data_IF_052195980971
#
_entry.id   IF_052195980971
#
_cell.length_a   1.000
_cell.length_b   1.000
_cell.length_c   1.000
_cell.angle_alpha   90.00
_cell.angle_beta   90.00
_cell.angle_gamma   90.00
#
_symmetry.space_group_name_H-M   'P 1'
#
loop_
_entity.id
_entity.type
_entity.pdbx_description
1 polymer ?
#
# COMPACT_ATOMS: atom_id res chain seq x y z
N UNK A 1 -19.67 12.69 30.04
CA UNK A 1 -18.95 12.11 29.71
C UNK A 1 -18.91 11.64 28.28
N UNK A 2 -19.50 11.05 28.26
CA UNK A 2 -19.86 10.12 27.25
C UNK A 2 -19.43 10.95 25.98
N UNK A 3 -19.50 12.25 25.88
CA UNK A 3 -19.51 12.54 24.55
C UNK A 3 -18.18 12.44 24.20
N UNK A 4 -17.27 12.78 24.47
CA UNK A 4 -16.07 12.23 23.93
C UNK A 4 -15.81 11.09 23.44
N UNK A 5 -16.70 10.08 23.13
CA UNK A 5 -16.70 9.05 22.52
C UNK A 5 -16.35 9.73 20.98
N UNK A 6 -17.22 10.85 20.32
CA UNK A 6 -16.85 11.50 19.25
C UNK A 6 -15.83 12.65 19.17
N UNK A 7 -15.55 12.81 20.23
CA UNK A 7 -14.52 13.98 20.46
C UNK A 7 -12.93 13.47 21.03
N UNK A 8 -12.30 13.70 19.91
CA UNK A 8 -10.88 13.15 19.99
C UNK A 8 -9.99 14.68 20.50
N UNK A 9 -8.74 14.46 21.34
CA UNK A 9 -7.99 15.86 21.78
C UNK A 9 -7.35 15.92 20.35
N UNK A 10 -6.77 16.92 20.29
CA UNK A 10 -6.12 17.14 19.03
C UNK A 10 -4.40 16.94 19.17
N UNK A 11 -4.02 16.68 20.02
CA UNK A 11 -3.44 15.77 20.58
C UNK A 11 -3.06 14.42 20.01
N UNK A 12 -4.47 13.79 20.08
CA UNK A 12 -4.98 12.03 19.95
C UNK A 12 -5.26 11.93 18.59
N UNK A 13 -5.20 13.44 17.51
CA UNK A 13 -5.77 13.44 16.25
C UNK A 13 -4.48 13.37 15.93
N UNK A 14 -3.37 14.13 16.28
CA UNK A 14 -2.24 14.70 15.59
C UNK A 14 -1.32 12.98 15.73
N UNK A 15 -1.59 12.56 16.81
CA UNK A 15 -0.39 11.45 16.74
C UNK A 15 -0.95 10.16 15.68
N UNK A 16 -2.34 10.05 15.42
CA UNK A 16 -3.20 9.83 14.79
C UNK A 16 -2.26 9.70 13.27
N UNK A 17 -2.25 11.42 13.03
CA UNK A 17 -2.06 11.90 11.87
C UNK A 17 -0.65 11.30 11.13
N UNK A 18 0.63 11.47 12.47
CA UNK A 18 1.71 11.06 12.12
C UNK A 18 1.98 9.51 11.72
N UNK A 19 1.29 8.48 12.73
CA UNK A 19 1.04 7.03 12.28
C UNK A 19 0.49 7.05 11.10
N UNK A 20 -0.30 7.80 10.68
CA UNK A 20 -1.00 7.40 9.11
C UNK A 20 0.08 7.78 8.09
N UNK A 21 0.70 9.36 8.00
CA UNK A 21 1.43 9.33 7.15
C UNK A 21 3.22 8.18 7.76
N UNK A 22 3.12 7.70 8.54
CA UNK A 22 4.52 6.65 8.31
C UNK A 22 4.05 5.52 7.68
N UNK A 23 2.69 5.19 8.08
CA UNK A 23 2.26 4.18 7.28
C UNK A 23 1.78 4.00 5.85
N UNK A 24 1.95 5.62 5.04
CA UNK A 24 1.77 5.35 3.55
C UNK A 24 3.19 5.40 3.55
N UNK A 25 4.62 5.70 4.08
CA UNK A 25 5.73 5.56 3.46
C UNK A 25 5.95 4.12 3.81
N UNK A 26 5.47 2.96 4.93
CA UNK A 26 5.86 1.53 5.10
C UNK A 26 5.60 1.10 3.94
N UNK A 27 3.95 1.38 3.47
CA UNK A 27 3.65 1.04 2.24
C UNK A 27 3.93 1.34 0.76
N UNK A 28 4.64 2.13 0.99
CA UNK A 28 5.22 2.92 -0.34
C UNK A 28 6.00 2.07 -0.36
N UNK A 29 7.49 1.72 0.00
CA UNK A 29 8.67 0.73 0.85
C UNK A 29 8.53 -0.36 -0.12
N UNK A 30 7.31 -0.67 0.95
CA UNK A 30 6.59 -2.65 0.02
C UNK A 30 6.29 -2.05 -1.42
N UNK A 31 5.31 -1.67 -1.63
CA UNK A 31 5.06 -1.40 -2.86
C UNK A 31 6.48 -1.42 -3.83
N UNK A 32 7.80 -0.99 -3.72
CA UNK A 32 9.03 -0.69 -4.66
C UNK A 32 9.43 -2.24 -4.56
N UNK A 33 9.54 -2.58 -3.37
CA UNK A 33 9.99 -3.93 -3.28
C UNK A 33 9.00 -5.13 -4.21
N UNK A 34 7.74 -5.22 -3.78
CA UNK A 34 6.60 -5.89 -4.81
C UNK A 34 7.08 -5.75 -6.13
N UNK A 35 7.23 -4.48 -6.98
CA UNK A 35 7.43 -4.48 -7.94
C UNK A 35 8.76 -4.42 -8.32
N UNK A 36 9.88 -4.98 -7.92
CA UNK A 36 11.01 -5.43 -7.99
C UNK A 36 11.25 -6.61 -8.62
N UNK A 37 10.54 -7.21 -7.33
CA UNK A 37 10.09 -8.94 -7.74
C UNK A 37 9.41 -9.56 -8.26
N UNK A 38 8.49 -8.03 -8.91
CA UNK A 38 7.10 -9.00 -10.03
C UNK A 38 7.63 -8.52 -11.40
N UNK A 39 8.63 -7.30 -11.53
CA UNK A 39 9.51 -7.37 -12.94
C UNK A 39 10.96 -8.59 -13.07
N UNK A 40 11.39 -8.81 -11.90
CA UNK A 40 12.49 -10.31 -11.97
C UNK A 40 11.65 -10.89 -12.23
N UNK A 41 10.35 -11.43 -11.94
CA UNK A 41 9.89 -12.83 -12.58
C UNK A 41 9.36 -12.99 -13.68
N UNK A 42 8.75 -11.59 -14.26
CA UNK A 42 8.16 -11.55 -15.73
C UNK A 42 9.20 -11.41 -16.46
N UNK A 43 10.54 -11.39 -15.97
CA UNK A 43 12.26 -11.23 -16.54
C UNK A 43 11.80 -13.01 -17.32
N UNK A 44 12.10 -13.79 -15.75
CA UNK A 44 11.99 -15.14 -15.54
C UNK A 44 11.01 -15.84 -17.05
N UNK A 45 10.28 -15.52 -16.85
CA UNK A 45 8.71 -15.99 -17.29
C UNK A 45 9.64 -16.08 -18.99
N UNK A 46 9.72 -14.51 -19.09
CA UNK A 46 9.76 -14.30 -20.74
C UNK A 46 11.18 -15.27 -20.84
N UNK A 47 11.91 -16.18 -20.28
CA UNK A 47 13.01 -16.40 -20.61
C UNK A 47 12.86 -17.83 -20.75
N UNK A 48 11.78 -18.53 -20.00
CA UNK A 48 11.50 -19.66 -19.98
C UNK A 48 10.26 -20.26 -20.47
N UNK A 49 9.48 -19.12 -21.44
CA UNK A 49 8.20 -19.34 -21.58
C UNK A 49 8.19 -20.27 -23.47
N UNK A 50 8.92 -20.11 -24.02
CA UNK A 50 9.47 -21.24 -24.72
C UNK A 50 9.94 -22.86 -24.52
N UNK A 51 10.50 -22.61 -23.26
CA UNK A 51 11.44 -23.90 -22.89
C UNK A 51 11.06 -25.35 -22.99
N UNK A 52 9.52 -25.23 -22.97
CA UNK A 52 8.50 -26.74 -22.74
C UNK A 52 8.72 -26.59 -20.88
N UNK A 53 9.01 -25.74 -20.06
CA UNK A 53 8.93 -26.33 -19.06
C UNK A 53 7.71 -25.45 -18.70
N UNK A 54 6.59 -25.86 -18.92
CA UNK A 54 4.67 -25.27 -18.81
C UNK A 54 4.68 -25.06 -17.08
N UNK A 55 5.06 -26.10 -16.43
CA UNK A 55 4.39 -26.16 -14.87
C UNK A 55 5.38 -25.12 -14.46
N UNK A 56 6.60 -24.99 -14.48
CA UNK A 56 7.54 -24.00 -14.40
C UNK A 56 7.10 -22.72 -14.88
N UNK A 57 6.30 -22.41 -15.66
CA UNK A 57 6.05 -21.27 -16.45
C UNK A 57 4.49 -20.78 -15.54
N UNK A 58 4.01 -21.94 -15.22
CA UNK A 58 2.64 -21.55 -14.27
C UNK A 58 2.61 -21.41 -12.92
N UNK A 59 3.26 -21.52 -12.49
CA UNK A 59 3.72 -21.14 -11.35
C UNK A 59 4.12 -19.98 -10.91
N UNK A 60 5.57 -19.64 -11.88
CA UNK A 60 5.77 -18.23 -11.98
C UNK A 60 4.79 -17.04 -12.37
N UNK A 61 3.75 -17.69 -13.13
CA UNK A 61 2.77 -16.59 -13.74
C UNK A 61 1.73 -16.23 -12.88
N UNK A 62 1.25 -17.39 -11.33
CA UNK A 62 0.15 -17.14 -9.98
C UNK A 62 1.40 -16.69 -9.25
N UNK A 63 2.86 -17.07 -8.88
CA UNK A 63 3.27 -16.16 -8.01
C UNK A 63 3.54 -14.56 -8.32
N UNK A 64 3.88 -14.40 -9.74
CA UNK A 64 3.16 -13.40 -9.97
C UNK A 64 1.94 -12.16 -10.05
N UNK A 65 1.21 -12.95 -10.27
CA UNK A 65 -0.30 -12.52 -10.22
C UNK A 65 -0.47 -12.12 -8.50
N UNK A 66 -0.16 -13.04 -7.66
CA UNK A 66 -0.14 -13.18 -5.82
C UNK A 66 0.20 -11.83 -5.48
N UNK A 67 1.71 -11.45 -6.28
CA UNK A 67 2.51 -10.02 -5.91
C UNK A 67 1.51 -9.22 -6.46
N UNK A 68 1.26 -9.43 -7.12
CA UNK A 68 0.55 -7.82 -8.08
C UNK A 68 -0.81 -7.45 -7.18
N UNK A 69 -1.61 -8.39 -7.16
CA UNK A 69 -2.64 -8.15 -5.69
C UNK A 69 -2.21 -7.69 -4.51
N UNK A 70 -1.03 -8.18 -4.36
CA UNK A 70 -0.65 -8.00 -2.82
C UNK A 70 -0.28 -6.04 -2.86
N UNK A 71 0.36 -5.89 -4.17
CA UNK A 71 0.42 -4.32 -4.77
C UNK A 71 -0.29 -3.65 -4.84
N UNK A 72 -1.69 -3.95 -5.55
CA UNK A 72 -3.13 -3.33 -5.63
C UNK A 72 -3.88 -3.08 -3.97
N UNK A 73 -3.66 -4.11 -3.24
CA UNK A 73 -4.29 -3.65 -2.13
C UNK A 73 -3.88 -2.44 -1.41
N UNK A 74 -2.26 -2.36 -1.53
CA UNK A 74 -1.56 -1.52 -0.46
C UNK A 74 -1.85 -0.75 -1.53
N UNK A 75 -2.08 0.21 -2.28
CA UNK A 75 -1.74 0.93 -3.74
C UNK A 75 -3.78 1.63 -3.27
N UNK A 76 -4.41 0.46 -3.01
CA UNK A 76 -5.88 0.86 -2.48
C UNK A 76 -5.62 1.15 -0.97
N UNK A 77 -5.18 1.08 -0.16
CA UNK A 77 -4.63 1.48 1.15
C UNK A 77 -4.13 2.41 1.73
N UNK A 78 -3.12 2.68 0.84
CA UNK A 78 -2.57 3.86 0.63
C UNK A 78 -3.24 5.32 0.13
N UNK A 79 -4.08 5.23 -0.84
CA UNK A 79 -5.33 6.00 -1.71
C UNK A 79 -6.27 6.45 -0.61
N UNK A 80 -6.77 5.65 0.84
CA UNK A 80 -7.17 5.39 1.25
C UNK A 80 -6.99 6.99 2.80
N UNK A 81 -5.29 6.42 2.88
CA UNK A 81 -4.80 6.94 4.24
C UNK A 81 -4.24 8.40 3.71
N UNK A 82 -4.67 8.62 2.45
CA UNK A 82 -4.01 10.03 1.83
C UNK A 82 -5.10 10.64 2.21
N UNK A 83 -6.51 9.81 1.42
CA UNK A 83 -7.48 11.05 1.58
C UNK A 83 -7.89 11.33 3.05
N UNK A 84 -7.84 10.44 4.22
CA UNK A 84 -7.70 10.91 5.49
C UNK A 84 -6.90 12.23 6.07
N UNK A 85 -5.64 11.82 5.47
CA UNK A 85 -4.63 12.83 5.51
C UNK A 85 -4.81 14.30 4.91
N UNK A 86 -5.37 13.82 3.67
CA UNK A 86 -5.84 15.25 3.31
C UNK A 86 -7.03 16.01 3.97
N UNK A 87 -7.90 15.59 4.07
CA UNK A 87 -8.95 15.81 5.06
C UNK A 87 -8.49 16.62 6.17
N UNK A 88 -7.45 15.92 6.99
CA UNK A 88 -7.04 16.25 8.78
C UNK A 88 -6.34 17.43 8.11
N UNK A 89 -5.22 17.53 7.01
CA UNK A 89 -4.93 18.84 6.83
C UNK A 89 -5.36 20.09 6.64
N UNK A 90 -6.72 19.62 5.83
CA UNK A 90 -7.52 21.14 5.41
C UNK A 90 -8.65 21.27 6.65
N UNK A 91 -8.87 20.44 7.56
CA UNK A 91 -9.44 21.04 8.51
C UNK A 91 -8.46 21.77 9.60
N UNK A 92 -7.14 21.18 9.63
CA UNK A 92 -6.22 22.02 10.17
C UNK A 92 -5.96 23.64 9.86
N UNK A 93 -6.11 23.52 8.53
CA UNK A 93 -6.22 25.18 8.21
C UNK A 93 -6.87 25.95 8.13
N UNK A 94 -8.77 24.80 8.65
CA UNK A 94 -9.54 25.81 8.40
C UNK A 94 -10.08 26.76 9.68
N UNK A 95 -9.11 25.73 10.67
CA UNK A 95 -8.84 25.54 12.08
C UNK A 95 -7.96 26.90 12.78
N UNK A 96 -7.77 27.51 11.57
CA UNK A 96 -6.66 28.72 12.18
C UNK A 96 -7.58 29.98 11.94
#
# INVERSE_FOLDING_TARGET
MKDYMGRRSMKDMFVEYVSKVKAVEVMQNRIEELEKNIDALDNDIEEIKDSGLDRTVEILCKTRNSLNLERLELEINICKLRLWIAKFEKERQLAR
#
